data_IF_730220849722
#
_entry.id   IF_730220849722
#
_cell.length_a   1.000
_cell.length_b   1.000
_cell.length_c   1.000
_cell.angle_alpha   90.00
_cell.angle_beta   90.00
_cell.angle_gamma   90.00
#
_symmetry.space_group_name_H-M   'P 1'
#
loop_
_entity.id
_entity.type
_entity.pdbx_description
1 polymer ?
#
# COMPACT_ATOMS: atom_id res chain seq x y z
N UNK A 1 -33.60 -6.23 -62.08
CA UNK A 1 -34.62 -6.11 -61.40
C UNK A 1 -33.90 -7.63 -60.46
N UNK A 2 -32.89 -7.58 -59.31
CA UNK A 2 -32.27 -8.24 -58.76
C UNK A 2 -32.74 -9.61 -57.86
N UNK A 3 -33.62 -10.45 -57.83
CA UNK A 3 -33.89 -10.98 -57.45
C UNK A 3 -32.62 -11.90 -57.01
N UNK A 4 -31.90 -11.39 -55.66
CA UNK A 4 -31.25 -12.37 -54.93
C UNK A 4 -32.19 -13.07 -53.98
N UNK A 5 -32.02 -14.07 -54.16
CA UNK A 5 -32.35 -15.15 -53.04
C UNK A 5 -32.18 -15.24 -52.01
N UNK A 6 -33.36 -15.52 -51.14
CA UNK A 6 -33.00 -14.62 -50.07
C UNK A 6 -32.39 -15.58 -49.14
N UNK A 7 -31.91 -17.00 -49.39
CA UNK A 7 -31.25 -18.09 -48.99
C UNK A 7 -29.77 -18.14 -49.21
N UNK A 8 -29.01 -17.17 -49.70
CA UNK A 8 -27.51 -17.11 -50.65
C UNK A 8 -26.96 -15.49 -49.55
N UNK A 9 -27.89 -14.94 -49.47
CA UNK A 9 -27.25 -13.56 -48.71
C UNK A 9 -27.48 -13.98 -47.44
N UNK A 10 -28.63 -14.93 -46.43
CA UNK A 10 -28.21 -15.19 -45.39
C UNK A 10 -27.07 -15.81 -45.11
N UNK A 11 -26.76 -16.95 -45.55
CA UNK A 11 -25.50 -17.56 -45.52
C UNK A 11 -23.96 -16.95 -45.41
N UNK A 12 -23.99 -15.89 -46.45
CA UNK A 12 -22.79 -14.60 -46.10
C UNK A 12 -22.98 -13.93 -44.60
N UNK A 13 -24.53 -13.32 -44.84
CA UNK A 13 -24.96 -12.21 -43.32
C UNK A 13 -25.00 -12.80 -42.13
N UNK A 14 -25.23 -14.28 -41.81
CA UNK A 14 -25.12 -14.97 -41.04
C UNK A 14 -24.08 -15.06 -39.86
N UNK A 15 -22.68 -15.35 -40.35
CA UNK A 15 -21.51 -15.26 -39.69
C UNK A 15 -21.00 -13.71 -39.28
N UNK A 16 -21.19 -13.03 -39.98
CA UNK A 16 -21.29 -11.62 -40.09
C UNK A 16 -21.87 -10.62 -38.93
N UNK A 17 -23.46 -11.08 -39.16
CA UNK A 17 -23.86 -10.74 -37.61
C UNK A 17 -23.90 -11.23 -36.46
N UNK A 18 -23.27 -12.82 -36.35
CA UNK A 18 -23.53 -13.02 -35.56
C UNK A 18 -21.85 -12.43 -34.97
N UNK A 19 -20.89 -12.20 -35.76
CA UNK A 19 -20.22 -11.74 -34.95
C UNK A 19 -19.79 -10.09 -34.41
N UNK A 20 -20.96 -9.40 -34.96
CA UNK A 20 -21.47 -8.03 -35.06
C UNK A 20 -22.35 -8.11 -33.20
N UNK A 21 -23.28 -9.13 -33.54
CA UNK A 21 -23.74 -9.24 -32.15
C UNK A 21 -22.71 -9.65 -30.52
N UNK A 22 -22.02 -10.45 -31.10
CA UNK A 22 -20.56 -11.22 -30.31
C UNK A 22 -19.95 -9.66 -29.62
N UNK A 23 -19.31 -8.48 -30.37
CA UNK A 23 -18.74 -7.60 -30.37
C UNK A 23 -19.59 -6.81 -29.33
N UNK A 24 -21.10 -6.51 -29.71
CA UNK A 24 -21.50 -5.68 -29.37
C UNK A 24 -21.88 -5.80 -27.80
N UNK A 25 -22.39 -7.17 -27.53
CA UNK A 25 -22.51 -7.94 -26.35
C UNK A 25 -21.32 -8.12 -25.57
N UNK A 26 -19.98 -7.99 -25.85
CA UNK A 26 -18.87 -7.79 -25.69
C UNK A 26 -18.98 -6.56 -24.79
N UNK A 27 -19.34 -5.10 -26.07
CA UNK A 27 -18.91 -4.02 -25.13
C UNK A 27 -19.81 -3.72 -24.35
N UNK A 28 -21.04 -4.29 -24.19
CA UNK A 28 -22.43 -3.69 -23.27
C UNK A 28 -22.30 -4.25 -21.86
N UNK A 29 -21.72 -5.53 -22.04
CA UNK A 29 -21.52 -6.66 -21.05
C UNK A 29 -20.17 -6.60 -20.59
N UNK A 30 -19.18 -6.12 -21.26
CA UNK A 30 -17.66 -5.84 -20.41
C UNK A 30 -18.41 -4.45 -19.58
N UNK A 31 -18.25 -4.33 -18.48
CA UNK A 31 -18.88 -3.43 -17.66
C UNK A 31 -17.04 -2.55 -17.79
N UNK A 32 -16.83 -1.62 -18.43
CA UNK A 32 -15.47 -0.92 -18.00
C UNK A 32 -15.54 0.24 -17.08
N UNK A 33 -16.23 -0.90 -16.43
CA UNK A 33 -16.66 0.39 -14.84
C UNK A 33 -15.61 -0.33 -13.64
N UNK A 34 -15.17 -0.85 -13.30
CA UNK A 34 -14.64 -1.15 -12.13
C UNK A 34 -13.00 -0.91 -12.16
N UNK A 35 -12.30 -0.31 -13.04
CA UNK A 35 -11.29 -1.03 -13.04
C UNK A 35 -10.10 -0.08 -13.67
N UNK A 36 -10.92 1.55 -13.71
CA UNK A 36 -9.81 2.66 -13.84
C UNK A 36 -10.62 3.30 -12.83
N UNK A 37 -10.91 3.38 -11.38
CA UNK A 37 -10.27 4.30 -10.69
C UNK A 37 -8.92 4.25 -10.18
N UNK A 38 -8.88 5.16 -11.18
CA UNK A 38 -6.96 5.83 -10.36
C UNK A 38 -7.30 6.84 -10.04
N UNK A 39 -8.40 7.38 -9.42
CA UNK A 39 -8.67 8.40 -8.37
C UNK A 39 -8.11 7.95 -7.09
N UNK A 40 -6.85 7.61 -7.07
CA UNK A 40 -6.73 7.69 -5.74
C UNK A 40 -7.71 8.54 -4.86
N UNK A 41 -8.44 7.95 -4.04
CA UNK A 41 -8.62 8.56 -2.69
C UNK A 41 -7.96 9.37 -2.37
N UNK A 42 -7.79 10.90 -2.31
CA UNK A 42 -6.99 11.78 -1.50
C UNK A 42 -8.49 11.35 -0.40
N UNK A 43 -8.91 10.92 0.32
CA UNK A 43 -9.91 10.47 1.38
C UNK A 43 -9.07 12.43 2.12
N UNK A 44 -9.87 13.19 2.16
CA UNK A 44 -9.53 14.07 3.34
C UNK A 44 -9.08 13.54 4.73
N UNK A 45 -8.10 13.74 4.91
CA UNK A 45 -8.07 13.46 6.43
C UNK A 45 -8.78 14.62 7.25
N UNK A 46 -9.93 14.32 7.30
CA UNK A 46 -10.21 14.63 8.64
C UNK A 46 -9.79 14.77 9.73
N UNK A 47 -8.92 15.98 10.50
CA UNK A 47 -8.26 15.85 11.74
C UNK A 47 -8.82 15.62 12.84
N UNK A 48 -9.49 14.78 12.62
CA UNK A 48 -9.95 13.59 14.27
C UNK A 48 -8.87 13.88 15.29
N UNK A 49 -8.60 14.38 16.38
CA UNK A 49 -7.73 13.71 17.45
C UNK A 49 -8.32 12.67 17.75
N UNK A 50 -7.56 11.28 16.96
CA UNK A 50 -7.80 9.96 17.95
C UNK A 50 -6.53 9.25 16.99
N UNK A 51 -5.98 8.72 17.81
CA UNK A 51 -4.71 7.92 18.32
C UNK A 51 -4.59 7.02 16.79
N UNK A 52 -3.15 7.60 16.58
CA UNK A 52 -2.06 6.86 15.48
C UNK A 52 -2.54 5.44 15.81
N UNK A 53 -2.72 4.39 15.34
CA UNK A 53 -2.62 3.42 15.08
C UNK A 53 -1.16 2.67 15.85
N UNK A 54 -0.89 2.30 16.78
CA UNK A 54 0.51 1.65 16.80
C UNK A 54 0.50 0.77 16.20
N UNK A 55 1.65 1.18 15.11
CA UNK A 55 2.33 0.24 14.29
C UNK A 55 1.94 -1.44 14.86
N UNK A 56 1.41 -2.06 14.18
CA UNK A 56 1.29 -2.98 14.42
C UNK A 56 2.08 -4.44 14.05
N UNK A 57 2.88 -4.91 15.37
CA UNK A 57 3.57 -5.87 15.09
C UNK A 57 3.92 -6.69 13.88
N UNK A 58 4.99 -6.74 13.26
CA UNK A 58 5.33 -8.03 11.59
C UNK A 58 4.94 -7.82 11.08
N UNK A 59 6.24 -7.87 9.83
CA UNK A 59 7.16 -8.76 9.63
C UNK A 59 8.42 -8.22 10.48
N UNK A 60 9.44 -9.48 10.52
CA UNK A 60 10.63 -9.37 11.18
C UNK A 60 11.24 -7.78 11.41
N UNK A 61 11.66 -7.48 12.51
CA UNK A 61 12.08 -6.33 12.71
C UNK A 61 13.26 -5.53 12.32
N UNK A 62 13.25 -5.12 11.22
CA UNK A 62 13.85 -4.26 10.02
C UNK A 62 13.65 -3.12 10.45
N UNK A 63 15.04 -1.96 11.45
CA UNK A 63 14.75 -0.91 12.08
C UNK A 63 15.29 -0.04 10.59
N UNK A 64 14.67 1.05 10.26
CA UNK A 64 15.61 2.04 9.56
C UNK A 64 16.85 2.20 10.34
N UNK A 65 17.89 2.16 8.90
CA UNK A 65 19.41 2.87 9.33
C UNK A 65 19.19 4.60 9.92
N UNK A 66 18.39 5.14 10.27
CA UNK A 66 18.18 6.53 10.46
C UNK A 66 19.07 6.56 12.36
N UNK A 67 20.14 7.02 12.20
CA UNK A 67 20.50 8.08 13.71
C UNK A 67 19.70 8.65 14.29
N UNK A 68 18.94 7.94 15.51
CA UNK A 68 18.03 8.81 16.31
C UNK A 68 18.59 8.23 17.37
N UNK A 69 20.00 8.60 18.44
CA UNK A 69 20.65 7.39 19.36
C UNK A 69 19.21 8.25 20.65
N UNK A 70 19.43 6.94 21.76
CA UNK A 70 18.47 6.58 22.08
C UNK A 70 19.30 5.68 23.71
N UNK A 71 18.95 6.19 24.83
CA UNK A 71 19.79 5.90 26.48
C UNK A 71 18.68 5.00 26.99
N UNK A 72 18.92 4.02 26.93
CA UNK A 72 18.52 2.99 27.80
C UNK A 72 18.43 3.30 28.80
N UNK A 73 17.38 3.44 29.89
CA UNK A 73 17.95 4.10 31.32
C UNK A 73 18.26 2.75 32.68
N UNK A 74 17.78 1.24 32.26
CA UNK A 74 18.11 0.49 32.58
C UNK A 74 19.16 -0.02 32.76
N UNK A 75 19.74 -0.13 31.55
CA UNK A 75 21.30 -0.50 31.16
C UNK A 75 22.25 0.16 31.10
N UNK A 76 21.98 1.79 31.12
CA UNK A 76 23.07 2.72 30.53
C UNK A 76 23.74 2.45 29.00
N UNK A 77 23.23 1.54 28.33
CA UNK A 77 23.47 1.80 27.02
C UNK A 77 22.80 2.15 25.90
N UNK A 78 23.49 2.65 24.93
CA UNK A 78 23.66 3.77 24.20
C UNK A 78 22.85 2.75 22.20
N UNK A 79 21.78 3.05 22.17
CA UNK A 79 21.16 2.64 21.06
C UNK A 79 21.11 3.23 19.79
N UNK A 80 21.13 2.91 18.72
CA UNK A 80 21.76 3.86 17.57
C UNK A 80 19.74 4.12 16.96
N UNK A 81 18.97 3.55 17.43
CA UNK A 81 17.59 4.34 17.44
C UNK A 81 16.41 3.69 18.42
N UNK A 82 15.37 4.45 18.64
CA UNK A 82 14.38 3.81 19.28
C UNK A 82 14.05 2.00 19.02
N UNK A 83 14.04 2.08 17.63
CA UNK A 83 13.53 1.24 16.87
C UNK A 83 14.25 -0.66 17.41
N UNK A 84 15.76 -0.08 17.78
CA UNK A 84 16.38 -1.07 17.97
C UNK A 84 16.49 -1.46 19.40
N UNK A 85 16.42 -0.31 20.45
CA UNK A 85 16.06 -0.07 21.49
C UNK A 85 14.80 -1.17 21.94
N UNK A 86 13.89 -1.07 21.70
CA UNK A 86 12.71 -2.03 21.43
C UNK A 86 12.92 -3.54 20.95
N UNK A 87 13.78 -3.31 20.25
CA UNK A 87 13.84 -4.85 19.43
C UNK A 87 14.94 -5.38 20.59
N UNK A 88 15.83 -4.96 21.27
CA UNK A 88 16.33 -5.32 22.18
C UNK A 88 16.07 -5.23 24.03
N UNK A 89 14.38 -5.31 24.03
CA UNK A 89 13.50 -5.16 25.07
C UNK A 89 14.31 -4.19 26.19
N UNK A 90 14.99 -2.97 25.66
CA UNK A 90 15.60 -2.20 26.42
C UNK A 90 15.07 -0.52 26.81
N UNK A 91 13.69 -0.86 27.32
CA UNK A 91 12.61 -0.16 27.47
C UNK A 91 12.96 -0.15 29.07
N UNK A 92 12.89 1.13 29.98
CA UNK A 92 12.80 2.42 29.00
C UNK A 92 13.84 3.30 28.64
N UNK A 93 13.31 3.99 27.97
CA UNK A 93 14.81 4.93 26.83
C UNK A 93 14.72 6.19 27.21
N UNK A 94 15.50 6.90 27.08
CA UNK A 94 15.56 8.60 27.00
C UNK A 94 16.49 8.73 25.92
N UNK A 95 16.10 10.27 25.02
CA UNK A 95 16.73 10.40 24.02
C UNK A 95 18.16 11.01 24.14
N UNK A 96 18.77 10.76 23.22
CA UNK A 96 20.18 10.73 23.21
C UNK A 96 21.20 9.84 23.62
N UNK A 97 22.59 9.85 23.72
CA UNK A 97 23.48 9.13 23.83
C UNK A 97 23.32 8.84 25.57
N UNK A 98 23.69 7.95 26.05
CA UNK A 98 24.08 8.00 27.68
C UNK A 98 24.98 8.94 27.79
N UNK A 99 25.18 9.12 28.99
CA UNK A 99 26.13 10.25 29.74
C UNK A 99 27.76 8.81 29.88
N UNK A 100 28.63 8.99 28.78
CA UNK A 100 29.97 8.80 28.82
C UNK A 100 30.27 9.24 30.04
N UNK A 101 30.51 8.62 31.43
CA UNK A 101 31.29 9.03 32.55
C UNK A 101 32.44 9.40 32.10
N UNK A 102 32.56 10.43 31.81
CA UNK A 102 33.92 11.67 31.87
C UNK A 102 33.86 11.58 33.63
N UNK A 103 34.90 10.82 34.07
CA UNK A 103 35.19 10.67 35.54
C UNK A 103 34.90 12.24 35.45
N UNK A 104 34.06 12.66 36.90
CA UNK A 104 34.35 14.14 37.14
C UNK A 104 35.36 14.45 37.80
N UNK A 105 36.55 14.85 37.13
CA UNK A 105 37.55 15.77 37.55
C UNK A 105 37.52 16.77 37.90
N UNK A 106 37.03 17.33 39.40
CA UNK A 106 37.23 17.63 40.75
C UNK A 106 36.41 17.90 42.02
#
# INVERSE_FOLDING_TARGET
MKDSSPSETLIMALPVLLVLLALVGAVIFFPQGSLFDIRGKAAPVILTPTKVPLPTKSPESVCPDLYKPVCSTRTDITYASECEARKANALPIKSGICAATLPATR
#
